data_IF_165519745630
#
_entry.id   IF_165519745630
#
_cell.length_a   1.000
_cell.length_b   1.000
_cell.length_c   1.000
_cell.angle_alpha   90.00
_cell.angle_beta   90.00
_cell.angle_gamma   90.00
#
_symmetry.space_group_name_H-M   'P 1'
#
loop_
_entity.id
_entity.type
_entity.pdbx_description
1 polymer ?
#
# COMPACT_ATOMS: atom_id res chain seq x y z
N UNK A 1 7.53 -34.87 -2.31
CA UNK A 1 7.39 -33.72 -1.69
C UNK A 1 7.79 -33.79 -0.47
N UNK A 2 8.38 -33.33 0.60
CA UNK A 2 8.65 -33.86 2.03
C UNK A 2 7.96 -32.87 2.65
N UNK A 3 7.39 -33.72 4.10
CA UNK A 3 6.75 -33.44 4.74
C UNK A 3 6.73 -31.88 5.53
N UNK A 4 7.76 -31.94 5.82
CA UNK A 4 8.87 -30.74 6.17
C UNK A 4 8.33 -29.55 5.82
N UNK A 5 8.33 -29.83 4.25
CA UNK A 5 8.50 -28.16 3.11
C UNK A 5 6.57 -27.71 3.52
N UNK A 6 6.21 -28.60 3.67
CA UNK A 6 4.43 -28.21 4.07
C UNK A 6 4.42 -27.52 4.94
N UNK A 7 5.01 -27.82 6.27
CA UNK A 7 4.67 -27.48 7.61
C UNK A 7 5.33 -26.05 7.66
N UNK A 8 6.90 -25.83 6.98
CA UNK A 8 7.25 -24.67 6.76
C UNK A 8 6.10 -23.70 6.20
N UNK A 9 5.79 -23.62 4.94
CA UNK A 9 5.14 -23.29 3.89
C UNK A 9 3.68 -22.73 4.45
N UNK A 10 3.09 -23.62 4.95
CA UNK A 10 1.66 -23.32 5.85
C UNK A 10 2.14 -21.88 7.37
N UNK A 11 3.10 -22.31 8.03
CA UNK A 11 3.68 -21.21 9.23
C UNK A 11 4.15 -20.37 8.46
N UNK A 12 4.55 -19.91 7.14
CA UNK A 12 5.08 -18.63 6.26
C UNK A 12 3.66 -17.90 5.73
N UNK A 13 2.64 -18.84 5.18
CA UNK A 13 1.76 -18.22 4.78
C UNK A 13 0.74 -17.73 6.31
N UNK A 14 0.72 -18.40 7.11
CA UNK A 14 0.22 -17.86 8.54
C UNK A 14 0.34 -16.86 9.17
N UNK A 15 2.20 -16.64 8.89
CA UNK A 15 2.78 -15.46 9.52
C UNK A 15 2.39 -14.62 9.27
N UNK A 16 2.46 -14.38 7.41
CA UNK A 16 2.34 -13.23 6.23
C UNK A 16 0.92 -12.89 6.28
N UNK A 17 -0.22 -13.77 6.37
CA UNK A 17 -1.47 -13.37 6.44
C UNK A 17 -2.07 -12.98 8.49
N UNK A 18 -1.34 -12.85 8.86
CA UNK A 18 -1.38 -12.67 10.54
C UNK A 18 -0.58 -11.33 10.52
N UNK A 19 0.36 -10.90 9.90
CA UNK A 19 1.42 -9.82 10.00
C UNK A 19 0.51 -8.68 9.07
N UNK A 20 0.33 -9.16 8.00
CA UNK A 20 -0.41 -8.29 6.75
C UNK A 20 -1.85 -7.66 7.59
N UNK A 21 -2.88 -8.52 8.15
CA UNK A 21 -4.01 -8.25 9.34
C UNK A 21 -3.74 -7.31 10.27
N UNK A 22 -2.53 -7.31 11.20
CA UNK A 22 -2.31 -6.81 12.53
C UNK A 22 -1.41 -5.88 12.35
N UNK A 23 -0.56 -5.22 11.66
CA UNK A 23 0.68 -4.78 11.15
C UNK A 23 -0.11 -3.40 10.54
N UNK A 24 -1.00 -4.13 9.20
CA UNK A 24 -1.64 -2.69 8.63
C UNK A 24 -2.44 -1.81 9.40
N UNK A 25 -3.09 -2.07 10.37
CA UNK A 25 -3.94 -1.15 10.88
C UNK A 25 -3.51 -0.33 12.13
N UNK A 26 -2.45 -1.06 12.85
CA UNK A 26 -1.45 -0.70 13.84
C UNK A 26 -0.08 0.25 13.77
N UNK A 27 -0.17 -0.49 12.48
CA UNK A 27 1.14 0.95 11.95
C UNK A 27 1.11 1.82 11.37
N UNK A 28 -0.12 1.43 10.44
CA UNK A 28 -0.73 2.50 9.34
C UNK A 28 -0.53 3.98 10.13
N UNK A 29 -0.36 5.05 10.33
CA UNK A 29 -0.68 6.11 10.67
C UNK A 29 -1.63 7.28 9.65
N UNK A 30 -2.87 7.11 10.60
CA UNK A 30 -3.49 7.83 9.04
C UNK A 30 -3.43 9.26 9.53
N UNK A 31 -3.35 10.19 8.31
CA UNK A 31 -3.66 11.33 8.60
C UNK A 31 -5.10 11.44 8.85
N UNK A 32 -5.15 11.74 10.33
CA UNK A 32 -6.34 12.06 10.94
C UNK A 32 -7.20 13.77 10.19
N UNK A 33 -7.90 14.11 10.18
CA UNK A 33 -8.23 15.70 9.44
C UNK A 33 -9.51 15.87 10.52
N UNK A 34 -9.62 17.58 10.45
CA UNK A 34 -10.33 18.30 11.56
C UNK A 34 -9.49 18.82 12.13
N UNK A 35 -9.74 18.13 13.87
CA UNK A 35 -9.45 19.29 15.14
C UNK A 35 -7.70 19.24 15.60
N UNK A 36 -7.20 18.07 14.76
CA UNK A 36 -5.84 17.92 15.14
C UNK A 36 -4.84 18.36 13.96
N UNK A 37 -5.06 19.43 13.10
CA UNK A 37 -4.16 19.69 12.27
C UNK A 37 -2.43 19.18 12.39
N UNK A 38 -2.17 18.56 11.59
CA UNK A 38 -0.75 17.71 11.70
C UNK A 38 -0.52 16.48 11.65
N UNK A 39 -1.23 16.17 10.94
CA UNK A 39 -1.24 14.12 11.42
C UNK A 39 -0.75 13.23 10.34
N UNK A 40 0.04 12.23 10.64
CA UNK A 40 0.58 11.46 10.55
C UNK A 40 1.63 10.79 12.08
N UNK A 41 0.69 11.01 12.89
CA UNK A 41 1.11 10.85 14.57
C UNK A 41 -0.10 9.46 14.88
N UNK A 42 -0.87 9.37 14.61
CA UNK A 42 -2.59 8.61 15.19
C UNK A 42 -2.28 7.42 14.48
N UNK A 43 -2.41 5.83 15.42
CA UNK A 43 -2.86 4.95 14.77
C UNK A 43 -4.34 5.13 14.22
N UNK A 44 -5.12 4.28 13.26
CA UNK A 44 -5.90 4.65 12.32
C UNK A 44 -6.95 4.13 13.65
N UNK A 45 -7.21 3.12 13.87
CA UNK A 45 -7.88 2.46 14.87
C UNK A 45 -8.31 3.50 16.31
N UNK A 46 -7.26 4.39 16.70
CA UNK A 46 -7.71 5.56 17.64
C UNK A 46 -8.20 6.86 16.81
N UNK A 47 -8.04 7.32 15.19
CA UNK A 47 -9.42 8.15 14.61
C UNK A 47 -10.59 7.27 14.21
N UNK A 48 -10.42 5.78 14.07
CA UNK A 48 -11.86 5.69 14.07
C UNK A 48 -12.59 5.90 15.14
N UNK A 49 -12.47 5.43 16.53
CA UNK A 49 -12.85 5.78 17.38
C UNK A 49 -13.66 7.46 17.67
N UNK A 50 -12.63 8.07 17.70
CA UNK A 50 -12.69 9.49 17.78
C UNK A 50 -13.94 9.97 16.71
N UNK A 51 -14.06 9.42 15.35
CA UNK A 51 -14.60 9.79 14.07
C UNK A 51 -15.97 9.30 14.97
N UNK A 52 -16.28 8.51 15.20
CA UNK A 52 -17.94 7.90 15.91
C UNK A 52 -18.28 8.60 17.07
N UNK A 53 -17.44 9.33 17.48
CA UNK A 53 -18.63 10.60 18.98
C UNK A 53 -17.99 11.66 18.53
N UNK A 54 -17.53 12.30 17.37
CA UNK A 54 -17.92 13.37 17.14
C UNK A 54 -18.06 13.70 15.54
N UNK A 55 -19.61 13.85 15.31
CA UNK A 55 -20.29 13.90 14.08
C UNK A 55 -20.00 15.20 13.10
N UNK A 56 -19.22 16.65 14.23
CA UNK A 56 -19.21 17.51 13.51
C UNK A 56 -17.39 17.71 12.64
N UNK A 57 -16.77 16.26 12.76
CA UNK A 57 -15.84 15.80 12.81
C UNK A 57 -15.85 15.87 10.97
N UNK A 58 -17.06 15.19 10.66
CA UNK A 58 -17.05 14.88 8.98
C UNK A 58 -17.15 15.47 8.35
N UNK A 59 -17.92 17.06 9.10
CA UNK A 59 -18.10 18.60 8.29
C UNK A 59 -16.86 18.98 7.83
N UNK A 60 -15.91 18.85 8.90
CA UNK A 60 -14.61 19.60 9.24
C UNK A 60 -13.90 19.12 8.00
N UNK A 61 -13.35 17.62 8.42
CA UNK A 61 -12.98 16.72 7.60
C UNK A 61 -12.83 16.89 5.50
N UNK A 62 -13.83 16.77 5.59
CA UNK A 62 -14.78 16.93 4.58
C UNK A 62 -14.31 18.46 3.60
N UNK A 63 -14.30 19.49 4.19
CA UNK A 63 -14.31 20.80 4.36
C UNK A 63 -12.65 21.12 3.69
N UNK A 64 -12.09 21.15 5.00
CA UNK A 64 -10.61 20.70 4.71
C UNK A 64 -9.91 19.61 3.44
N UNK A 65 -10.44 18.59 3.50
CA UNK A 65 -10.05 18.03 1.95
C UNK A 65 -10.33 18.23 0.53
N UNK A 66 -11.61 18.96 0.72
CA UNK A 66 -12.07 19.66 -0.49
C UNK A 66 -11.57 20.75 -1.22
N UNK A 67 -10.76 21.53 0.01
CA UNK A 67 -10.27 23.07 -0.59
C UNK A 67 -8.57 22.14 -1.12
N UNK A 68 -8.03 21.05 -0.91
CA UNK A 68 -6.40 20.64 -1.14
C UNK A 68 -6.39 19.96 -1.98
N UNK A 69 -5.33 20.10 -3.08
CA UNK A 69 -5.34 19.52 -4.29
C UNK A 69 -4.82 17.98 -4.12
N UNK A 70 -4.16 17.80 -2.95
CA UNK A 70 -4.06 16.24 -2.59
C UNK A 70 -5.24 15.29 -2.62
N UNK A 71 -6.64 15.59 -2.50
CA UNK A 71 -7.77 14.91 -2.67
C UNK A 71 -7.48 13.88 -3.99
N UNK A 72 -7.33 14.74 -4.78
CA UNK A 72 -7.28 13.78 -6.19
C UNK A 72 -6.52 12.27 -6.10
N UNK A 73 -5.24 12.68 -5.12
CA UNK A 73 -4.63 11.54 -5.37
C UNK A 73 -5.08 10.14 -4.60
N UNK A 74 -6.01 10.86 -3.27
CA UNK A 74 -6.63 10.47 -1.97
C UNK A 74 -7.87 9.30 -2.54
N UNK A 75 -8.50 10.05 -3.84
CA UNK A 75 -9.92 9.75 -4.96
C UNK A 75 -8.91 8.31 -5.54
N UNK A 76 -8.32 8.61 -6.39
CA UNK A 76 -7.70 7.76 -7.38
C UNK A 76 -6.90 6.33 -6.15
N UNK A 77 -6.32 6.92 -5.59
CA UNK A 77 -5.62 5.64 -4.41
C UNK A 77 -6.94 4.62 -4.13
N UNK A 78 -7.65 5.32 -3.44
CA UNK A 78 -9.29 4.90 -2.81
C UNK A 78 -9.77 3.99 -3.51
N UNK A 79 -10.14 4.62 -4.82
CA UNK A 79 -10.54 3.65 -5.75
C UNK A 79 -9.80 2.47 -6.41
N UNK A 80 -8.42 2.96 -6.93
CA UNK A 80 -7.45 1.67 -6.83
C UNK A 80 -7.71 0.65 -5.94
N UNK A 81 -7.68 1.27 -4.52
CA UNK A 81 -7.73 -0.19 -3.43
C UNK A 81 -9.13 -0.77 -3.08
N UNK A 82 -10.40 0.20 -3.43
CA UNK A 82 -11.34 -0.87 -3.98
C UNK A 82 -11.52 -1.76 -4.79
N UNK A 83 -11.07 -1.71 -6.21
CA UNK A 83 -10.62 -2.09 -7.31
C UNK A 83 -10.09 -3.38 -6.92
N UNK A 84 -8.31 -2.97 -6.11
CA UNK A 84 -8.43 -4.39 -6.06
C UNK A 84 -8.50 -5.32 -4.46
N UNK A 85 -9.45 -4.60 -3.65
CA UNK A 85 -9.90 -5.60 -2.94
C UNK A 85 -11.25 -6.28 -3.43
N UNK A 86 -11.75 -5.82 -4.22
CA UNK A 86 -12.94 -6.61 -4.81
C UNK A 86 -12.42 -7.91 -5.83
N UNK A 87 -11.19 -7.82 -6.57
CA UNK A 87 -10.86 -8.70 -7.02
C UNK A 87 -10.14 -9.61 -6.31
N UNK A 88 -9.76 -8.80 -5.25
CA UNK A 88 -8.85 -10.39 -4.02
C UNK A 88 -9.81 -11.19 -3.51
N UNK A 89 -10.82 -10.40 -2.68
CA UNK A 89 -11.76 -11.44 -2.54
C UNK A 89 -12.74 -12.07 -3.28
N UNK A 90 -13.01 -11.43 -4.47
CA UNK A 90 -13.23 -12.83 -5.63
C UNK A 90 -12.70 -13.86 -6.04
N UNK A 91 -11.38 -13.45 -6.27
CA UNK A 91 -10.79 -14.46 -6.60
C UNK A 91 -9.81 -15.12 -5.43
N UNK A 92 -9.86 -15.08 -4.53
CA UNK A 92 -9.06 -15.55 -3.34
C UNK A 92 -8.39 -16.65 -3.35
N UNK A 93 -8.70 -17.80 -4.19
CA UNK A 93 -8.53 -19.17 -4.18
C UNK A 93 -7.19 -19.57 -4.91
N UNK A 94 -7.41 -18.86 -6.20
CA UNK A 94 -6.41 -18.66 -7.08
C UNK A 94 -5.33 -17.60 -7.28
N UNK A 95 -4.31 -18.12 -7.50
CA UNK A 95 -2.99 -16.51 -8.35
C UNK A 95 -4.10 -15.67 -9.03
N UNK A 96 -4.40 -14.71 -8.36
CA UNK A 96 -5.00 -13.54 -9.20
C UNK A 96 -3.80 -12.46 -10.48
N UNK A 97 -4.50 -12.61 -11.64
CA UNK A 97 -3.49 -12.06 -13.44
C UNK A 97 -4.62 -11.36 -14.02
N UNK A 98 -5.61 -10.89 -13.19
CA UNK A 98 -6.43 -9.94 -14.04
C UNK A 98 -6.95 -8.67 -13.18
N UNK A 99 -7.95 -8.00 -13.67
CA UNK A 99 -8.08 -6.73 -13.45
C UNK A 99 -6.93 -5.71 -13.03
N UNK A 100 -6.66 -5.24 -11.98
CA UNK A 100 -5.65 -4.52 -11.55
C UNK A 100 -3.77 -5.52 -11.32
N UNK A 101 -3.99 -6.74 -11.36
CA UNK A 101 -3.24 -7.71 -10.99
C UNK A 101 -2.54 -7.72 -12.31
N UNK A 102 -3.21 -7.43 -13.41
CA UNK A 102 -2.52 -7.58 -15.35
C UNK A 102 -1.29 -6.79 -14.94
N UNK A 103 -1.57 -5.26 -14.39
CA UNK A 103 -0.54 -4.47 -14.51
C UNK A 103 0.24 -4.41 -13.48
N UNK A 104 0.35 -5.00 -12.44
CA UNK A 104 1.07 -4.55 -11.22
C UNK A 104 1.14 -5.65 -10.17
N UNK A 105 1.90 -6.41 -9.37
CA UNK A 105 1.77 -7.18 -8.62
C UNK A 105 0.94 -7.10 -7.06
N UNK A 106 1.52 -5.52 -7.03
CA UNK A 106 0.64 -4.92 -5.39
C UNK A 106 -0.09 -4.07 -5.68
N UNK A 107 -1.46 -3.91 -6.15
CA UNK A 107 -2.23 -3.01 -6.89
C UNK A 107 -2.61 -2.39 -5.04
N UNK A 108 -2.70 -2.96 -4.48
CA UNK A 108 -2.95 -2.61 -2.55
C UNK A 108 -2.02 -1.76 -2.20
N UNK A 109 -0.64 -1.74 -2.29
CA UNK A 109 0.39 -0.82 -1.76
C UNK A 109 0.66 -0.31 -2.45
N UNK A 110 0.40 -0.12 -3.30
CA UNK A 110 0.16 1.39 -4.69
C UNK A 110 -0.74 2.27 -4.15
N UNK A 111 -2.23 1.93 -4.10
CA UNK A 111 -3.22 2.60 -3.46
C UNK A 111 -2.68 3.16 -2.42
N UNK A 112 -2.51 2.10 -1.23
CA UNK A 112 -2.24 2.74 0.14
C UNK A 112 -0.84 4.19 -0.18
N UNK A 113 -0.34 3.77 -1.27
CA UNK A 113 0.76 5.01 -1.18
C UNK A 113 0.79 6.46 -1.97
N UNK A 114 -0.31 5.96 -2.66
CA UNK A 114 -1.10 7.54 -3.17
C UNK A 114 -2.12 7.87 -2.42
N UNK A 115 -2.88 7.27 -1.75
CA UNK A 115 -3.33 7.94 -0.68
C UNK A 115 -2.79 8.42 0.42
N UNK A 116 -1.93 7.67 1.25
CA UNK A 116 -1.00 8.26 2.09
C UNK A 116 -0.10 9.68 1.43
N UNK A 117 0.49 9.63 0.05
CA UNK A 117 1.07 10.80 -0.40
C UNK A 117 0.08 12.22 -0.48
N UNK A 118 -1.48 12.12 -1.15
CA UNK A 118 -2.22 12.84 -0.78
C UNK A 118 -2.11 13.50 -0.46
N UNK A 119 -2.56 12.80 1.21
CA UNK A 119 -2.62 13.39 2.12
C UNK A 119 -1.46 14.27 3.09
N UNK A 120 0.05 13.62 2.54
CA UNK A 120 1.15 14.36 3.24
C UNK A 120 1.04 15.28 2.26
N UNK A 121 0.61 15.63 1.27
CA UNK A 121 0.42 17.19 0.41
C UNK A 121 -0.14 17.53 1.75
N UNK A 122 -1.84 17.58 1.68
CA UNK A 122 -2.62 18.30 2.15
C UNK A 122 -1.83 18.43 3.73
N UNK A 123 -0.98 17.71 4.29
CA UNK A 123 -0.73 18.25 5.56
C UNK A 123 0.73 18.87 5.92
N UNK A 124 1.23 18.94 4.62
CA UNK A 124 2.95 19.25 4.38
C UNK A 124 2.68 21.00 4.94
N UNK A 125 1.43 21.89 4.72
CA UNK A 125 1.25 22.99 5.44
C UNK A 125 1.24 23.11 6.89
N UNK A 126 0.99 21.42 7.79
CA UNK A 126 0.44 21.59 9.31
C UNK A 126 1.63 20.96 9.99
N UNK A 127 1.74 21.36 11.60
CA UNK A 127 2.99 21.20 12.62
C UNK A 127 1.89 19.48 12.81
N UNK A 128 3.21 18.43 13.19
CA UNK A 128 2.61 17.45 13.81
C UNK A 128 2.19 17.76 14.96
N UNK A 129 1.05 16.67 15.50
CA UNK A 129 0.85 17.07 16.70
C UNK A 129 1.43 16.48 18.23
N UNK A 130 1.98 15.34 17.94
CA UNK A 130 2.85 14.66 18.43
C UNK A 130 4.64 14.88 17.82
N UNK A 131 5.44 15.66 19.28
CA UNK A 131 6.68 16.56 18.64
C UNK A 131 7.48 15.31 19.11
N UNK A 132 6.91 13.78 18.09
CA UNK A 132 8.22 13.08 17.98
C UNK A 132 9.43 13.80 17.09
N UNK A 133 10.16 14.64 17.68
CA UNK A 133 11.86 14.97 16.91
C UNK A 133 12.91 15.17 17.77
N UNK A 134 13.38 13.89 17.71
CA UNK A 134 14.38 13.39 17.88
C UNK A 134 15.56 14.22 17.68
N UNK A 135 15.69 14.82 16.75
CA UNK A 135 16.53 15.54 15.38
C UNK A 135 16.32 16.64 15.35
N UNK A 136 15.48 17.30 16.14
CA UNK A 136 14.85 18.89 15.81
C UNK A 136 14.32 19.77 14.35
N UNK A 137 14.36 18.18 13.93
CA UNK A 137 14.08 18.85 12.46
C UNK A 137 12.51 19.96 12.35
N UNK A 138 12.31 20.43 10.99
CA UNK A 138 11.04 21.39 10.45
C UNK A 138 10.09 20.53 10.62
N UNK A 139 9.08 21.01 10.98
CA UNK A 139 7.36 19.64 10.76
C UNK A 139 7.28 19.32 9.65
N UNK A 140 7.22 19.82 8.61
CA UNK A 140 6.95 19.56 7.48
C UNK A 140 8.25 18.12 7.01
N UNK A 141 9.30 18.09 7.33
CA UNK A 141 10.41 17.43 7.36
C UNK A 141 10.30 16.30 8.03
N UNK A 142 9.73 16.16 8.94
CA UNK A 142 9.83 14.70 10.03
C UNK A 142 8.34 14.22 9.25
N UNK A 143 7.04 15.07 8.63
CA UNK A 143 6.18 14.28 7.65
C UNK A 143 6.14 13.74 6.66
N UNK A 144 7.76 14.46 5.93
CA UNK A 144 7.68 13.53 4.55
C UNK A 144 8.90 12.46 4.73
N UNK A 145 9.96 12.23 5.99
CA UNK A 145 10.28 11.24 6.14
C UNK A 145 9.74 9.77 6.60
N UNK A 146 8.62 10.86 7.27
CA UNK A 146 7.97 9.72 7.99
C UNK A 146 6.94 8.91 7.03
N UNK A 147 6.37 9.45 5.91
CA UNK A 147 6.01 9.17 4.58
C UNK A 147 6.93 8.29 3.51
N UNK A 148 8.79 8.77 3.56
CA UNK A 148 9.31 7.64 2.78
C UNK A 148 9.67 6.18 3.23
N UNK A 149 9.62 6.61 5.16
CA UNK A 149 9.51 5.26 5.96
C UNK A 149 8.46 4.59 5.47
N UNK A 150 7.48 4.98 5.33
CA UNK A 150 5.84 4.23 5.33
C UNK A 150 6.06 3.12 3.75
N UNK A 151 6.57 3.93 2.74
CA UNK A 151 6.63 3.69 1.34
C UNK A 151 7.51 2.77 1.46
N UNK A 152 8.53 2.59 1.95
CA UNK A 152 9.60 1.37 2.08
C UNK A 152 9.39 0.64 2.88
N UNK A 153 8.47 0.33 4.39
CA UNK A 153 7.69 -0.49 4.58
C UNK A 153 6.32 -1.35 3.97
N UNK A 154 5.86 -0.45 2.95
CA UNK A 154 5.21 -1.17 1.91
C UNK A 154 6.09 -1.51 1.04
N UNK A 155 6.93 -1.21 0.37
CA UNK A 155 8.40 -1.97 -0.41
C UNK A 155 8.47 -3.27 0.48
N UNK A 156 9.16 -3.37 1.26
CA UNK A 156 9.29 -4.72 2.33
C UNK A 156 8.35 -5.73 2.45
N UNK A 157 6.83 -4.96 2.86
CA UNK A 157 5.78 -6.15 2.66
C UNK A 157 5.91 -6.78 1.69
N UNK A 158 5.11 -5.99 0.35
CA UNK A 158 5.54 -6.42 -0.93
C UNK A 158 6.27 -7.48 -1.27
N UNK A 159 7.62 -7.43 -1.33
CA UNK A 159 8.91 -8.54 -0.91
C UNK A 159 8.49 -9.66 -0.58
N UNK A 160 8.12 -9.83 0.77
CA UNK A 160 7.71 -10.56 2.03
C UNK A 160 6.46 -11.59 0.97
N UNK A 161 5.21 -10.56 0.72
CA UNK A 161 4.32 -11.61 0.14
C UNK A 161 4.47 -12.02 -1.32
N UNK A 162 5.51 -11.26 -2.16
CA UNK A 162 6.09 -12.06 -3.34
C UNK A 162 6.91 -13.63 -2.95
N UNK A 163 7.42 -13.43 -1.55
CA UNK A 163 7.87 -14.52 -1.01
C UNK A 163 6.77 -15.50 -0.52
N UNK A 164 5.81 -14.97 0.00
CA UNK A 164 4.93 -16.03 0.51
C UNK A 164 4.24 -16.91 -0.65
N UNK A 165 4.15 -15.79 -1.73
CA UNK A 165 3.51 -16.08 -3.06
C UNK A 165 4.10 -17.23 -3.83
N UNK A 166 5.63 -17.00 -3.97
CA UNK A 166 6.28 -17.94 -4.72
C UNK A 166 6.34 -19.21 -4.05
N UNK A 167 6.20 -19.52 -2.68
CA UNK A 167 6.14 -20.69 -1.89
C UNK A 167 4.79 -20.92 -2.03
N UNK A 168 3.62 -20.78 -2.26
CA UNK A 168 2.49 -21.05 -2.69
C UNK A 168 2.20 -21.56 -3.73
N UNK A 169 2.56 -21.01 -4.91
CA UNK A 169 2.37 -21.35 -6.46
C UNK A 169 3.11 -21.69 -7.37
N UNK A 170 4.42 -22.06 -6.48
CA UNK A 170 5.61 -22.06 -7.36
C UNK A 170 6.27 -21.25 -8.71
N UNK A 171 6.28 -22.18 -9.50
CA UNK A 171 6.29 -21.69 -10.87
C UNK A 171 5.32 -21.19 -11.75
N UNK A 172 4.01 -20.71 -11.33
CA UNK A 172 3.15 -20.48 -11.74
C UNK A 172 3.03 -18.57 -11.53
N UNK A 173 3.53 -18.28 -10.14
CA UNK A 173 3.73 -17.29 -9.81
C UNK A 173 5.45 -16.67 -10.31
N UNK A 174 6.46 -17.50 -10.66
CA UNK A 174 7.30 -16.91 -11.50
C UNK A 174 6.96 -16.45 -13.02
N UNK A 175 6.49 -16.96 -13.67
CA UNK A 175 5.48 -16.73 -14.31
C UNK A 175 5.18 -16.01 -14.26
N UNK A 176 4.31 -15.02 -14.03
CA UNK A 176 3.50 -14.10 -13.79
C UNK A 176 4.34 -12.86 -12.85
N UNK A 177 5.67 -13.09 -12.32
CA UNK A 177 6.53 -12.17 -11.74
C UNK A 177 7.15 -11.69 -12.88
N UNK A 178 7.45 -12.57 -13.93
CA UNK A 178 8.62 -11.96 -14.94
C UNK A 178 7.59 -11.33 -16.26
N UNK A 179 5.88 -11.65 -15.98
CA UNK A 179 5.14 -10.63 -16.80
C UNK A 179 4.58 -9.65 -16.13
N UNK A 180 4.60 -9.00 -15.25
CA UNK A 180 3.81 -7.89 -14.31
C UNK A 180 5.02 -7.04 -13.86
N UNK A 181 4.48 -5.78 -13.50
CA UNK A 181 5.79 -4.82 -12.91
C UNK A 181 4.92 -5.40 -11.47
N UNK A 182 6.41 -4.84 -10.08
CA UNK A 182 6.31 -4.72 -8.95
C UNK A 182 5.29 -3.74 -8.21
N UNK A 183 5.30 -2.64 -8.30
CA UNK A 183 3.88 -1.62 -8.15
C UNK A 183 3.84 -0.63 -9.28
N UNK A 184 4.64 -0.06 -9.54
CA UNK A 184 4.27 0.81 -10.36
C UNK A 184 4.22 0.56 -11.77
N UNK A 185 3.09 0.58 -13.07
CA UNK A 185 2.87 -0.06 -14.08
C UNK A 185 3.96 0.36 -14.99
N UNK A 186 5.57 -0.02 -15.09
CA UNK A 186 6.28 -0.15 -16.13
C UNK A 186 5.48 -0.90 -17.44
N UNK A 187 5.53 -0.08 -18.36
CA UNK A 187 5.25 -0.45 -19.66
C UNK A 187 6.74 -1.32 -20.19
N UNK A 188 6.59 -2.54 -19.75
CA UNK A 188 7.63 -3.13 -20.87
C UNK A 188 7.56 -3.25 -22.19
N UNK A 189 8.26 -2.50 -22.86
CA UNK A 189 8.63 -2.31 -24.43
C UNK A 189 9.23 -3.83 -24.71
N UNK A 190 8.15 -4.41 -25.07
CA UNK A 190 8.29 -5.91 -25.85
C UNK A 190 9.87 -5.90 -26.74
N UNK A 191 10.86 -6.59 -25.87
CA UNK A 191 12.19 -6.52 -26.56
C UNK A 191 11.74 -7.45 -27.89
N UNK A 192 12.06 -6.78 -29.00
CA UNK A 192 12.20 -7.67 -30.85
C UNK A 192 12.60 -9.02 -30.40
N UNK A 193 12.38 -9.78 -30.86
CA UNK A 193 13.68 -10.69 -30.46
C UNK A 193 14.04 -10.83 -32.15
N UNK A 194 15.04 -10.35 -32.27
CA UNK A 194 15.93 -10.07 -33.40
C UNK A 194 16.77 -11.82 -33.35
N UNK A 195 15.42 -12.17 -33.91
CA UNK A 195 16.22 -14.09 -34.34
C UNK A 195 15.55 -13.96 -35.85
N UNK A 196 16.33 -13.50 -36.91
CA UNK A 196 15.85 -14.15 -38.14
C UNK A 196 16.98 -14.59 -38.61
N UNK A 197 16.49 -16.09 -38.60
CA UNK A 197 17.50 -16.71 -39.26
C UNK A 197 17.90 -16.70 -40.52
N UNK A 198 19.11 -16.46 -40.50
CA UNK A 198 20.28 -16.98 -41.93
C UNK A 198 20.22 -18.00 -42.16
N UNK A 199 19.52 -18.77 -42.44
CA UNK A 199 19.45 -19.57 -43.55
C UNK A 199 19.21 -19.21 -44.72
N UNK A 200 20.63 -19.10 -45.46
CA UNK A 200 20.93 -19.32 -46.73
C UNK A 200 22.64 -19.00 -47.46
#
# INVERSE_FOLDING_TARGET
>A
MNFKGRKIKRKIEAISTRVSSILIPLFQYVPTLSIWRGIMSVPLITYILFFFQNQKMLANDYYFLYQNHGIYFIIIGFWLFIFSIIFQLTHRKQLIRTGPYKFMRHPQYLAFILMTFGMTLIVFQTTPVVDFNPFNLRGYTVIFYTWICEVLAYVILGKIEDIALKAKYGEEFVIYKNTVSFMFPTIKLKKKDSNHKDEK
#
